data_IF_882279366940
#
_entry.id   IF_882279366940
#
_cell.length_a   1.000
_cell.length_b   1.000
_cell.length_c   1.000
_cell.angle_alpha   90.00
_cell.angle_beta   90.00
_cell.angle_gamma   90.00
#
_symmetry.space_group_name_H-M   'P 1'
#
loop_
_entity.id
_entity.type
_entity.pdbx_description
1 polymer ?
#
# COMPACT_ATOMS: atom_id res chain seq x y z
N UNK A 1 19.59 -14.69 23.03
CA UNK A 1 18.71 -13.46 22.73
C UNK A 1 17.62 -13.48 22.30
N UNK A 2 16.66 -12.46 23.04
CA UNK A 2 14.96 -12.65 22.95
C UNK A 2 15.08 -12.42 21.82
N UNK A 3 13.53 -12.42 20.31
CA UNK A 3 13.33 -12.27 19.26
C UNK A 3 12.93 -10.65 19.04
N UNK A 4 13.04 -9.74 19.67
CA UNK A 4 13.27 -7.94 20.02
C UNK A 4 14.88 -7.97 20.13
N UNK A 5 15.57 -8.33 20.84
CA UNK A 5 16.77 -7.83 20.61
C UNK A 5 17.63 -9.20 19.15
N UNK A 6 17.20 -9.73 18.21
CA UNK A 6 17.40 -9.95 17.42
C UNK A 6 17.08 -9.34 16.23
N UNK A 7 15.83 -8.71 16.17
CA UNK A 7 15.02 -8.00 15.21
C UNK A 7 15.49 -6.70 14.88
N UNK A 8 15.92 -5.94 16.34
CA UNK A 8 16.85 -5.22 16.48
C UNK A 8 18.01 -5.13 16.16
N UNK A 9 18.78 -6.20 15.99
CA UNK A 9 20.25 -6.49 15.54
C UNK A 9 20.51 -5.95 14.05
N UNK A 10 19.62 -6.43 13.34
CA UNK A 10 18.84 -6.56 11.81
C UNK A 10 18.50 -5.07 11.22
N UNK A 11 17.59 -5.07 12.00
CA UNK A 11 17.27 -3.97 11.53
C UNK A 11 17.96 -2.30 11.79
N UNK A 12 18.67 -2.13 12.83
CA UNK A 12 19.68 -1.35 13.42
C UNK A 12 20.62 -0.86 12.50
N UNK A 13 21.41 -2.12 11.79
CA UNK A 13 22.54 -2.15 10.59
C UNK A 13 21.91 -1.49 9.65
N UNK A 14 20.53 -1.59 9.53
CA UNK A 14 20.29 -1.12 8.05
C UNK A 14 19.32 0.04 7.57
N UNK A 15 18.41 0.57 9.13
CA UNK A 15 17.28 1.85 8.89
C UNK A 15 17.60 2.24 10.21
N UNK A 16 17.93 3.80 9.83
CA UNK A 16 17.62 4.83 10.95
C UNK A 16 16.37 5.51 11.43
N UNK A 17 16.13 5.37 12.95
CA UNK A 17 14.87 5.99 13.61
C UNK A 17 14.50 6.90 12.79
N UNK A 18 14.55 7.94 11.99
CA UNK A 18 14.12 8.85 11.58
C UNK A 18 13.91 8.62 10.07
N UNK A 19 14.45 7.17 9.70
CA UNK A 19 13.32 6.74 8.30
C UNK A 19 12.18 5.74 8.81
N UNK A 20 11.87 5.63 9.99
CA UNK A 20 10.65 4.70 10.72
C UNK A 20 10.37 5.59 11.78
N UNK A 21 9.60 6.85 12.09
CA UNK A 21 9.33 7.54 13.16
C UNK A 21 8.45 7.12 13.90
N UNK A 22 7.24 6.97 12.98
CA UNK A 22 6.25 6.39 13.54
C UNK A 22 6.62 5.19 14.19
N UNK A 23 6.49 4.18 13.51
CA UNK A 23 6.52 3.26 14.30
C UNK A 23 7.87 2.90 15.33
N UNK A 24 8.96 3.81 15.25
CA UNK A 24 9.81 3.73 16.63
C UNK A 24 9.40 4.58 17.82
N UNK A 25 8.12 5.70 17.34
CA UNK A 25 7.34 6.35 18.45
C UNK A 25 6.54 5.29 19.16
N UNK A 26 5.82 4.35 18.12
CA UNK A 26 5.20 3.19 18.80
C UNK A 26 5.88 2.25 19.79
N UNK A 27 7.04 1.69 19.17
CA UNK A 27 7.67 0.85 19.73
C UNK A 27 8.14 1.40 21.04
N UNK A 28 8.29 2.78 21.59
CA UNK A 28 8.86 3.56 22.60
C UNK A 28 8.26 3.12 23.55
N UNK A 29 6.85 3.42 22.64
CA UNK A 29 5.46 4.24 23.94
C UNK A 29 4.90 2.27 24.45
N UNK A 30 4.84 1.35 23.53
CA UNK A 30 4.86 0.03 23.86
C UNK A 30 5.45 -1.02 24.47
N UNK A 31 6.76 -0.64 24.75
CA UNK A 31 7.91 -1.40 25.94
C UNK A 31 7.26 -0.73 27.19
N UNK A 32 6.62 0.21 27.52
CA UNK A 32 6.00 0.77 28.38
C UNK A 32 4.75 -0.12 28.75
N UNK A 33 3.94 0.32 27.95
CA UNK A 33 2.55 0.17 28.09
C UNK A 33 1.71 -1.13 28.21
N UNK A 34 2.66 -1.82 26.96
CA UNK A 34 2.49 -3.17 26.35
C UNK A 34 0.92 -4.02 26.06
N UNK A 35 0.32 -2.97 24.87
CA UNK A 35 -1.41 -3.13 24.88
C UNK A 35 -1.24 -4.62 24.22
N UNK A 36 -0.40 -5.19 23.82
CA UNK A 36 -0.64 -6.58 23.28
C UNK A 36 0.03 -7.69 24.05
N UNK A 37 0.40 -8.01 25.47
CA UNK A 37 0.38 -8.60 26.67
C UNK A 37 -0.70 -9.50 26.62
N UNK A 38 -0.36 -10.72 26.56
CA UNK A 38 -0.96 -12.15 26.28
C UNK A 38 -1.90 -11.39 24.89
N UNK A 39 -1.94 -11.55 24.40
CA UNK A 39 -2.57 -11.47 22.65
C UNK A 39 -1.83 -12.26 21.65
N UNK A 40 -2.56 -13.07 20.94
CA UNK A 40 -2.16 -13.67 19.95
C UNK A 40 -2.82 -13.04 18.85
N UNK A 41 -1.41 -12.12 17.74
CA UNK A 41 -1.46 -11.01 17.01
C UNK A 41 -0.94 -11.86 15.64
N UNK A 42 -1.82 -12.12 14.80
CA UNK A 42 -1.01 -12.45 13.38
C UNK A 42 -1.09 -11.13 12.40
N UNK A 43 0.16 -10.93 11.92
CA UNK A 43 0.34 -10.03 10.66
C UNK A 43 0.64 -10.61 9.48
N UNK A 44 -0.34 -9.39 8.36
CA UNK A 44 0.02 -10.94 7.25
C UNK A 44 0.04 -9.59 6.14
N UNK A 45 1.75 -8.98 6.47
CA UNK A 45 2.13 -7.70 5.51
C UNK A 45 2.59 -8.19 4.31
N UNK A 46 3.46 -8.10 3.11
CA UNK A 46 4.05 -8.69 2.34
C UNK A 46 5.53 -8.71 3.46
N UNK A 47 6.07 -10.15 3.14
CA UNK A 47 7.48 -10.16 3.98
C UNK A 47 8.50 -9.64 3.20
N UNK A 48 9.16 -8.45 3.96
CA UNK A 48 10.15 -8.13 3.32
C UNK A 48 11.35 -7.27 4.72
N UNK A 49 11.99 -6.78 4.29
CA UNK A 49 13.11 -6.63 5.57
C UNK A 49 12.68 -5.17 6.24
N UNK A 50 12.03 -4.13 5.71
CA UNK A 50 11.23 -3.06 6.09
C UNK A 50 10.16 -3.39 7.09
N UNK A 51 9.25 -4.46 6.81
CA UNK A 51 7.89 -4.67 7.17
C UNK A 51 8.46 -5.77 8.66
N UNK A 52 9.19 -5.78 8.78
CA UNK A 52 10.01 -6.47 10.20
C UNK A 52 10.07 -5.35 10.90
N UNK A 53 9.90 -3.65 10.68
CA UNK A 53 9.76 -3.29 11.54
C UNK A 53 8.37 -2.66 12.48
N UNK A 54 7.91 -3.15 11.48
CA UNK A 54 6.40 -3.21 12.22
C UNK A 54 6.40 -4.61 13.62
N UNK A 55 7.09 -5.42 13.68
CA UNK A 55 7.09 -6.87 13.57
C UNK A 55 7.58 -6.34 15.16
N UNK A 56 8.93 -5.63 15.22
CA UNK A 56 9.57 -4.94 16.40
C UNK A 56 8.17 -4.48 17.18
N UNK A 57 7.82 -3.60 16.06
CA UNK A 57 6.95 -2.68 17.19
C UNK A 57 5.96 -3.58 17.89
N UNK A 58 4.93 -4.43 17.34
CA UNK A 58 3.94 -5.46 17.76
C UNK A 58 4.57 -6.40 19.18
N UNK A 59 5.84 -6.88 18.90
CA UNK A 59 6.72 -7.70 19.90
C UNK A 59 7.14 -6.87 20.93
N UNK A 60 7.36 -5.41 21.06
CA UNK A 60 7.76 -4.20 22.17
C UNK A 60 6.28 -4.55 23.22
N UNK A 61 5.25 -4.51 22.19
CA UNK A 61 3.57 -4.42 22.80
C UNK A 61 3.30 -5.63 23.34
N UNK A 62 4.28 -6.27 23.87
CA UNK A 62 3.85 -7.72 24.39
C UNK A 62 3.43 -8.74 23.19
N UNK A 63 2.90 -8.66 22.22
CA UNK A 63 2.06 -9.55 21.54
C UNK A 63 3.13 -10.74 21.01
N UNK A 64 2.54 -11.76 21.23
CA UNK A 64 2.84 -13.29 20.38
C UNK A 64 2.01 -13.39 19.49
N UNK A 65 3.28 -13.32 18.68
CA UNK A 65 3.48 -12.59 17.10
C UNK A 65 3.72 -14.01 16.51
N UNK A 66 2.23 -13.92 15.57
CA UNK A 66 2.04 -14.79 13.85
C UNK A 66 2.29 -13.69 12.75
N UNK A 67 3.27 -14.28 12.18
CA UNK A 67 3.22 -13.99 10.34
C UNK A 67 2.84 -14.58 9.43
N UNK A 68 2.17 -13.51 8.68
CA UNK A 68 1.10 -14.49 7.90
C UNK A 68 1.95 -14.50 6.56
N UNK A 69 1.78 -15.54 5.51
CA UNK A 69 2.45 -15.65 4.07
C UNK A 69 1.26 -16.00 3.21
N UNK A 70 1.42 -14.94 2.19
CA UNK A 70 0.26 -14.93 1.07
C UNK A 70 0.74 -14.74 -0.22
N UNK A 71 2.30 -14.50 -0.12
CA UNK A 71 2.28 -14.56 -1.69
C UNK A 71 3.68 -13.81 -1.91
N UNK A 72 3.77 -12.45 -1.71
CA UNK A 72 4.56 -11.40 -1.75
C UNK A 72 5.86 -11.68 -0.66
N UNK A 73 6.96 -11.96 -0.79
CA UNK A 73 8.13 -11.88 0.23
C UNK A 73 9.77 -11.87 -0.44
N UNK A 74 10.21 -11.47 0.49
CA UNK A 74 11.95 -12.34 0.29
C UNK A 74 11.71 -12.88 0.84
N UNK A 75 12.26 -14.28 0.31
CA UNK A 75 12.26 -15.50 0.80
C UNK A 75 13.78 -15.50 2.23
N UNK A 76 14.59 -14.38 1.87
CA UNK A 76 16.00 -14.91 3.05
C UNK A 76 15.33 -14.14 4.58
N UNK A 77 14.21 -13.45 4.24
CA UNK A 77 13.54 -12.45 4.95
C UNK A 77 12.50 -14.00 5.92
N UNK A 78 11.65 -14.73 4.80
CA UNK A 78 11.10 -15.85 5.60
C UNK A 78 11.70 -16.90 6.36
N UNK A 79 13.38 -17.11 5.80
CA UNK A 79 13.91 -17.86 6.29
C UNK A 79 14.26 -17.81 7.61
N UNK A 80 14.52 -16.40 7.71
CA UNK A 80 15.45 -15.81 9.26
C UNK A 80 14.20 -15.74 9.92
N UNK A 81 13.37 -15.56 9.65
CA UNK A 81 11.81 -15.58 10.54
C UNK A 81 11.71 -17.05 11.34
N UNK A 82 11.69 -18.24 10.32
CA UNK A 82 11.94 -19.54 10.92
C UNK A 82 13.00 -19.54 12.06
N UNK A 83 14.20 -19.46 11.40
CA UNK A 83 15.48 -19.86 12.07
C UNK A 83 15.51 -19.20 13.49
N UNK A 84 14.60 -18.03 13.32
CA UNK A 84 14.05 -16.88 14.78
C UNK A 84 13.10 -18.00 15.92
N UNK A 85 12.48 -18.64 14.95
CA UNK A 85 11.15 -19.19 15.95
C UNK A 85 9.98 -18.03 15.66
N UNK A 86 10.25 -17.62 14.82
CA UNK A 86 9.00 -16.22 14.55
C UNK A 86 8.00 -17.39 13.21
N UNK A 87 6.08 -17.72 14.26
CA UNK A 87 5.82 -18.39 13.38
C UNK A 87 5.33 -17.99 11.72
N UNK A 88 6.16 -18.81 11.02
CA UNK A 88 5.14 -18.00 9.65
C UNK A 88 4.11 -19.16 8.71
N UNK A 89 2.91 -18.86 8.76
CA UNK A 89 1.94 -19.41 8.69
C UNK A 89 1.06 -18.98 7.44
N UNK A 90 0.20 -19.82 6.67
CA UNK A 90 -0.43 -19.75 5.83
C UNK A 90 -2.00 -19.89 5.83
N UNK A 91 -2.85 -19.48 5.18
CA UNK A 91 -4.69 -19.54 5.25
C UNK A 91 -4.89 -20.72 6.21
N UNK A 92 -4.35 -21.64 5.11
CA UNK A 92 -4.76 -22.96 5.61
C UNK A 92 -4.40 -23.86 6.83
N UNK A 93 -3.66 -23.33 6.99
CA UNK A 93 -2.83 -23.86 8.62
C UNK A 93 -3.62 -23.08 9.68
N UNK A 94 -3.67 -22.13 9.41
CA UNK A 94 -4.74 -21.10 10.22
C UNK A 94 -6.16 -21.48 10.47
N UNK A 95 -7.18 -21.54 9.95
CA UNK A 95 -8.63 -22.28 9.56
C UNK A 95 -8.50 -23.78 9.72
N UNK A 96 -6.86 -24.27 10.10
CA UNK A 96 -7.40 -26.05 10.63
C UNK A 96 -6.74 -25.69 12.42
N UNK A 97 -6.68 -24.77 12.46
CA UNK A 97 -5.69 -24.50 13.81
C UNK A 97 -7.10 -23.79 14.71
N UNK A 98 -8.15 -22.80 13.71
CA UNK A 98 -9.34 -22.57 14.51
C UNK A 98 -10.18 -23.18 14.46
N UNK A 99 -10.12 -24.81 13.50
CA UNK A 99 -10.91 -25.95 13.83
C UNK A 99 -10.78 -26.66 15.02
N UNK A 100 -9.71 -26.88 15.23
CA UNK A 100 -9.35 -27.11 17.09
C UNK A 100 -9.14 -26.08 17.80
N UNK A 101 -9.93 -24.89 17.93
CA UNK A 101 -10.46 -24.07 18.98
C UNK A 101 -8.96 -23.42 19.28
N UNK A 102 -8.10 -22.90 18.15
CA UNK A 102 -6.94 -22.44 18.50
C UNK A 102 -7.00 -20.75 17.81
N UNK A 103 -7.86 -20.02 18.08
CA UNK A 103 -8.18 -18.70 17.73
C UNK A 103 -7.19 -17.47 17.80
N UNK A 104 -6.80 -16.97 17.06
CA UNK A 104 -6.17 -15.84 17.01
C UNK A 104 -6.94 -14.50 17.60
N UNK A 105 -6.55 -13.30 18.27
CA UNK A 105 -7.09 -12.47 19.16
C UNK A 105 -7.63 -11.23 17.89
N UNK A 106 -6.17 -10.95 17.06
CA UNK A 106 -6.00 -10.05 16.06
C UNK A 106 -5.47 -10.28 14.92
N UNK A 107 -6.28 -10.24 13.32
CA UNK A 107 -5.60 -10.23 12.47
C UNK A 107 -5.31 -8.91 11.90
N UNK A 108 -4.22 -8.38 11.73
CA UNK A 108 -3.68 -7.16 10.71
C UNK A 108 -3.19 -7.67 9.44
N UNK A 109 -4.26 -8.16 8.27
CA UNK A 109 -4.28 -8.08 6.86
C UNK A 109 -3.65 -7.52 5.91
N UNK A 110 -3.12 -7.37 5.14
CA UNK A 110 -3.02 -7.16 4.08
C UNK A 110 -3.91 -7.96 2.65
N UNK A 111 -4.47 -7.17 1.58
CA UNK A 111 -5.38 -8.37 0.51
C UNK A 111 -6.63 -9.29 0.87
N UNK A 112 -6.52 -9.76 2.00
CA UNK A 112 -7.74 -10.09 2.38
C UNK A 112 -7.34 -11.35 2.67
N UNK A 113 -6.20 -11.82 2.62
CA UNK A 113 -5.71 -14.04 2.36
C UNK A 113 -6.03 -14.30 3.82
N UNK A 114 -6.43 -13.56 4.94
CA UNK A 114 -6.74 -14.14 5.89
C UNK A 114 -8.20 -13.86 6.46
N UNK A 115 -9.64 -13.63 5.61
CA UNK A 115 -10.25 -12.81 5.86
C UNK A 115 -11.03 -13.46 6.33
N UNK A 116 -10.96 -14.62 6.08
CA UNK A 116 -11.78 -16.02 6.07
C UNK A 116 -12.08 -16.61 8.07
N UNK A 117 -10.67 -15.94 8.96
CA UNK A 117 -10.38 -16.61 9.94
C UNK A 117 -11.75 -15.60 10.91
N UNK A 118 -12.09 -16.48 11.92
CA UNK A 118 -12.53 -15.24 13.15
C UNK A 118 -11.80 -15.01 14.98
N UNK A 119 -11.07 -13.76 14.61
CA UNK A 119 -10.37 -13.07 15.63
C UNK A 119 -11.41 -12.86 16.70
N UNK A 120 -10.79 -13.49 18.06
CA UNK A 120 -11.56 -12.88 19.00
C UNK A 120 -11.73 -11.21 19.40
N UNK A 121 -10.87 -10.63 18.92
CA UNK A 121 -11.38 -9.03 18.73
C UNK A 121 -11.62 -8.40 17.43
N UNK A 122 -10.67 -8.36 16.52
CA UNK A 122 -11.00 -7.84 15.21
C UNK A 122 -9.96 -7.93 14.05
N UNK A 123 -10.10 -7.22 12.93
CA UNK A 123 -9.31 -6.77 12.24
C UNK A 123 -8.84 -5.73 11.74
N UNK A 124 -7.60 -5.13 11.13
CA UNK A 124 -7.21 -4.05 10.31
C UNK A 124 -6.37 -4.63 9.26
N UNK A 125 -7.71 -4.03 7.96
CA UNK A 125 -6.78 -4.72 6.38
C UNK A 125 -6.08 -3.18 6.10
N UNK A 126 -4.65 -3.39 5.55
CA UNK A 126 -3.70 -2.43 4.99
C UNK A 126 -3.89 -1.55 3.38
N UNK A 127 -4.78 -2.32 2.63
CA UNK A 127 -4.88 -2.44 1.45
C UNK A 127 -6.46 -2.44 0.99
N UNK A 128 -6.75 -1.57 -0.31
CA UNK A 128 -8.00 -1.35 -0.98
C UNK A 128 -8.09 -2.55 -1.29
N UNK A 129 -7.74 -3.42 -2.41
CA UNK A 129 -7.96 -4.75 -2.65
C UNK A 129 -8.57 -5.67 -2.10
N UNK A 130 -8.04 -5.40 -0.51
CA UNK A 130 -8.59 -6.58 0.44
C UNK A 130 -10.11 -6.63 0.44
N UNK A 131 -10.34 -5.05 0.65
CA UNK A 131 -11.84 -4.35 1.52
C UNK A 131 -13.01 -5.33 1.22
N UNK A 132 -12.67 -6.40 -0.16
CA UNK A 132 -14.03 -6.74 -0.47
C UNK A 132 -14.18 -8.00 -0.31
N UNK A 133 -13.15 -8.19 0.97
CA UNK A 133 -13.02 -10.05 1.18
C UNK A 133 -14.08 -9.76 2.91
N UNK A 134 -14.27 -8.15 3.05
CA UNK A 134 -14.54 -8.29 4.50
C UNK A 134 -16.21 -6.97 4.46
N UNK A 135 -16.81 -7.15 3.30
CA UNK A 135 -17.53 -6.42 3.46
C UNK A 135 -18.90 -6.77 4.69
N UNK A 136 -19.49 -8.79 4.40
CA UNK A 136 -20.02 -9.15 5.52
C UNK A 136 -19.35 -9.48 7.23
N UNK A 137 -18.06 -8.91 7.49
CA UNK A 137 -17.16 -9.14 8.51
C UNK A 137 -18.33 -8.51 9.96
N UNK A 138 -18.48 -10.19 10.58
CA UNK A 138 -18.97 -10.05 11.72
C UNK A 138 -17.81 -9.98 12.95
N UNK A 139 -17.01 -9.00 12.82
CA UNK A 139 -15.96 -8.45 13.60
C UNK A 139 -15.71 -6.69 12.74
N UNK A 140 -15.39 -6.15 13.49
CA UNK A 140 -15.02 -4.72 13.24
C UNK A 140 -13.64 -5.12 12.36
N UNK A 141 -13.62 -4.28 11.21
CA UNK A 141 -12.68 -4.11 10.37
C UNK A 141 -11.82 -2.82 10.43
N UNK A 142 -10.64 -2.20 10.82
CA UNK A 142 -10.86 -1.23 10.10
C UNK A 142 -9.88 -1.05 9.30
N UNK A 143 -9.93 -0.12 8.03
CA UNK A 143 -10.15 -0.02 6.53
C UNK A 143 -8.62 0.73 6.76
N UNK A 144 -7.43 0.81 6.61
CA UNK A 144 -6.02 1.67 6.87
C UNK A 144 -5.80 2.50 5.49
N UNK A 145 -6.40 1.67 4.31
CA UNK A 145 -5.85 2.18 3.12
C UNK A 145 -6.79 3.95 3.07
N UNK A 146 -7.80 3.59 3.68
CA UNK A 146 -9.04 4.92 3.62
C UNK A 146 -8.54 6.14 4.45
N UNK A 147 -7.21 6.11 4.83
CA UNK A 147 -6.58 6.92 5.75
C UNK A 147 -5.72 8.06 4.52
N UNK A 148 -5.83 9.32 5.01
CA UNK A 148 -4.40 10.35 4.33
C UNK A 148 -3.19 9.65 4.77
N UNK A 149 -2.65 8.96 5.84
CA UNK A 149 -1.70 8.21 6.32
C UNK A 149 -0.79 7.38 4.88
N UNK A 150 -2.23 6.78 3.83
CA UNK A 150 -1.82 5.89 3.20
C UNK A 150 -1.55 6.43 1.95
N UNK A 151 -1.35 7.56 1.78
CA UNK A 151 -1.40 8.46 0.55
C UNK A 151 0.28 8.62 0.77
N UNK A 152 1.08 9.02 1.66
CA UNK A 152 2.86 8.29 1.78
C UNK A 152 2.63 7.39 0.75
N UNK A 153 2.50 5.94 1.45
CA UNK A 153 2.95 4.70 0.86
C UNK A 153 2.64 4.93 -0.87
N UNK A 154 1.26 5.33 -1.49
CA UNK A 154 1.04 5.00 -2.50
C UNK A 154 1.02 6.14 -3.33
N UNK A 155 1.26 7.55 -3.36
CA UNK A 155 1.57 8.22 -3.81
C UNK A 155 3.21 8.98 -3.83
N UNK A 156 3.90 8.36 -2.86
CA UNK A 156 5.62 8.65 -2.88
C UNK A 156 6.02 7.24 -2.60
N UNK A 157 5.75 6.47 -2.42
CA UNK A 157 6.19 5.08 -2.22
C UNK A 157 6.29 4.22 -3.94
N UNK A 158 4.91 4.51 -4.23
CA UNK A 158 5.01 3.56 -5.32
C UNK A 158 5.94 4.01 -6.65
N UNK A 159 5.17 5.48 -6.15
CA UNK A 159 6.34 6.41 -8.00
C UNK A 159 7.72 6.76 -7.78
N UNK A 160 8.10 5.99 -6.28
CA UNK A 160 9.28 5.96 -6.21
C UNK A 160 9.72 4.51 -6.83
N UNK A 161 8.95 3.75 -6.38
CA UNK A 161 9.34 1.81 -6.65
C UNK A 161 9.28 1.99 -8.26
N UNK A 162 8.29 2.84 -8.74
CA UNK A 162 8.56 2.58 -10.17
C UNK A 162 9.78 2.72 -11.06
N UNK A 163 10.09 4.05 -10.45
CA UNK A 163 11.32 4.61 -11.02
C UNK A 163 12.36 3.70 -11.18
N UNK A 164 12.88 3.77 -9.33
CA UNK A 164 13.60 2.56 -9.44
C UNK A 164 13.92 1.39 -9.65
N UNK A 165 12.93 0.69 -9.95
CA UNK A 165 13.12 -0.66 -10.80
C UNK A 165 12.93 -0.44 -12.03
N UNK A 166 12.58 0.93 -12.63
CA UNK A 166 13.41 0.81 -14.01
C UNK A 166 14.65 1.17 -14.07
N UNK A 167 15.42 2.00 -13.19
CA UNK A 167 16.64 1.91 -13.12
C UNK A 167 17.51 1.11 -12.80
N UNK A 168 17.15 -0.24 -11.53
CA UNK A 168 17.31 -1.18 -11.72
C UNK A 168 17.40 -2.43 -12.88
N UNK A 169 16.93 -1.83 -14.25
CA UNK A 169 16.67 -2.70 -15.22
C UNK A 169 17.67 -1.91 -16.29
N UNK A 170 18.53 -0.73 -16.07
CA UNK A 170 18.88 0.14 -16.85
C UNK A 170 18.36 0.72 -17.79
N UNK A 171 16.84 0.68 -17.73
CA UNK A 171 16.24 1.66 -18.76
C UNK A 171 16.24 3.34 -17.97
N UNK A 172 16.12 3.79 -18.76
CA UNK A 172 16.08 5.42 -19.18
C UNK A 172 17.64 6.13 -18.71
N UNK A 173 18.91 5.38 -19.18
CA UNK A 173 20.01 5.99 -19.25
C UNK A 173 20.31 6.16 -20.59
N UNK A 174 20.67 8.18 -20.57
CA UNK A 174 20.93 8.63 -21.51
C UNK A 174 22.16 7.69 -22.62
N UNK A 175 22.57 8.55 -23.68
CA UNK A 175 23.67 7.83 -24.45
C UNK A 175 25.19 7.94 -23.57
N UNK A 176 25.49 8.94 -22.85
CA UNK A 176 26.44 8.89 -21.64
C UNK A 176 26.18 8.21 -20.26
N UNK A 177 26.70 7.13 -20.02
CA UNK A 177 26.58 5.94 -19.03
C UNK A 177 26.88 7.20 -17.92
N UNK A 178 26.21 7.30 -17.41
CA UNK A 178 25.92 7.45 -15.59
C UNK A 178 25.03 8.39 -14.77
N UNK A 179 23.64 6.89 -14.74
CA UNK A 179 22.48 7.43 -13.78
C UNK A 179 21.62 7.67 -15.05
N UNK A 180 20.34 7.23 -14.64
CA UNK A 180 18.84 7.02 -15.63
C UNK A 180 18.35 8.79 -15.46
N UNK A 181 18.20 9.63 -16.94
CA UNK A 181 17.86 10.41 -17.28
C UNK A 181 16.73 10.13 -17.84
N UNK A 182 15.49 10.38 -17.04
CA UNK A 182 14.26 10.82 -17.42
C UNK A 182 13.56 12.10 -18.27
N UNK A 183 14.63 12.88 -18.17
CA UNK A 183 14.25 13.96 -18.77
C UNK A 183 13.87 14.00 -20.53
N UNK A 184 12.88 14.88 -20.52
CA UNK A 184 12.33 14.87 -22.22
C UNK A 184 11.45 13.63 -22.59
N UNK A 185 11.38 12.68 -21.77
CA UNK A 185 10.85 10.92 -22.14
C UNK A 185 9.28 11.02 -21.84
N UNK A 186 9.15 10.40 -22.90
CA UNK A 186 6.99 10.13 -22.83
C UNK A 186 6.64 9.50 -22.02
N UNK A 187 6.33 9.44 -20.86
CA UNK A 187 5.32 9.16 -20.00
C UNK A 187 3.54 8.93 -19.82
N UNK A 188 3.39 7.82 -20.44
CA UNK A 188 1.82 7.37 -20.14
C UNK A 188 1.59 6.81 -18.84
N UNK A 189 0.85 7.03 -18.46
CA UNK A 189 -0.12 6.64 -17.24
C UNK A 189 -1.18 5.87 -17.22
N UNK A 190 -2.07 4.32 -17.28
CA UNK A 190 -3.09 4.41 -16.70
C UNK A 190 -3.61 4.66 -15.66
N UNK A 191 -4.67 5.03 -15.30
CA UNK A 191 -4.85 5.55 -13.92
C UNK A 191 -4.43 6.61 -13.39
N UNK A 192 -5.62 7.29 -12.78
CA UNK A 192 -5.01 8.96 -11.81
C UNK A 192 -5.51 8.45 -10.45
N UNK A 193 -5.27 7.89 -10.08
CA UNK A 193 -5.51 7.08 -8.36
C UNK A 193 -4.38 7.46 -7.69
N UNK A 194 -4.26 6.98 -6.49
CA UNK A 194 -2.96 7.01 -5.99
C UNK A 194 -1.88 6.78 -6.18
N UNK A 195 -1.69 5.68 -6.50
CA UNK A 195 -0.72 4.91 -7.18
C UNK A 195 -0.28 5.64 -8.70
N UNK A 196 -1.17 5.60 -9.74
CA UNK A 196 -0.74 6.55 -11.11
C UNK A 196 -0.75 7.64 -10.76
N UNK A 197 -1.49 8.89 -10.31
CA UNK A 197 -0.89 9.89 -9.67
C UNK A 197 0.37 10.23 -8.82
N UNK A 198 0.61 9.34 -8.17
CA UNK A 198 2.42 8.84 -7.48
C UNK A 198 3.26 8.96 -8.63
N UNK A 199 3.17 7.95 -9.49
CA UNK A 199 3.89 7.74 -10.67
C UNK A 199 4.12 9.38 -11.78
N UNK A 200 3.06 9.62 -11.68
CA UNK A 200 2.72 10.95 -12.88
C UNK A 200 3.80 11.69 -12.18
N UNK A 201 3.19 12.87 -11.17
CA UNK A 201 4.12 13.52 -10.28
C UNK A 201 5.51 13.04 -10.10
N UNK A 202 5.64 11.94 -9.76
CA UNK A 202 7.52 11.44 -9.95
C UNK A 202 7.77 11.71 -11.42
N UNK A 203 7.18 11.18 -12.27
CA UNK A 203 7.83 11.63 -13.38
C UNK A 203 8.02 12.98 -14.05
N UNK A 204 6.94 13.88 -13.95
CA UNK A 204 7.04 15.76 -13.83
C UNK A 204 8.21 15.88 -12.92
N UNK A 205 8.90 15.48 -11.95
CA UNK A 205 9.76 15.66 -10.99
C UNK A 205 10.89 15.10 -11.63
N UNK A 206 11.44 14.40 -12.24
CA UNK A 206 12.54 13.83 -13.02
C UNK A 206 12.47 14.01 -14.81
N UNK A 207 11.67 14.97 -15.08
CA UNK A 207 11.56 15.96 -16.00
C UNK A 207 10.61 15.28 -17.17
N UNK A 208 10.11 14.07 -17.16
CA UNK A 208 8.64 13.41 -18.49
C UNK A 208 8.44 14.21 -18.89
N UNK A 209 7.87 14.26 -19.87
CA UNK A 209 6.99 14.71 -20.59
C UNK A 209 5.33 13.69 -19.84
N UNK A 210 4.85 13.60 -19.55
CA UNK A 210 3.62 13.01 -18.59
C UNK A 210 1.92 13.11 -19.54
N UNK A 211 1.61 11.99 -20.04
CA UNK A 211 0.68 12.46 -19.80
C UNK A 211 -0.81 10.93 -18.96
N UNK A 212 -1.53 11.22 -18.41
CA UNK A 212 -2.33 10.59 -17.50
C UNK A 212 -3.61 10.10 -18.16
N UNK A 213 -4.13 8.48 -18.42
CA UNK A 213 -5.45 8.23 -18.90
C UNK A 213 -6.17 7.85 -18.17
N UNK A 214 -7.78 8.54 -17.90
CA UNK A 214 -8.57 7.67 -16.80
C UNK A 214 -9.87 8.02 -17.58
N UNK A 215 -11.02 7.13 -16.31
CA UNK A 215 -12.00 7.68 -16.59
C UNK A 215 -12.67 9.04 -16.39
N UNK A 216 -13.03 9.88 -17.16
CA UNK A 216 -13.47 11.51 -17.00
C UNK A 216 -14.43 11.74 -16.35
N UNK A 217 -15.61 10.27 -16.67
CA UNK A 217 -16.83 10.05 -16.25
C UNK A 217 -17.05 9.62 -14.74
N UNK A 218 -16.71 9.45 -14.31
CA UNK A 218 -15.90 8.95 -13.01
C UNK A 218 -16.55 10.01 -11.57
N UNK A 219 -16.09 11.07 -12.02
CA UNK A 219 -16.43 12.38 -11.10
C UNK A 219 -17.77 12.48 -11.48
N UNK A 220 -18.54 12.30 -12.13
CA UNK A 220 -19.99 12.29 -12.56
C UNK A 220 -20.90 11.09 -11.84
N UNK A 221 -20.25 10.06 -11.89
CA UNK A 221 -20.88 8.95 -11.38
C UNK A 221 -21.64 9.27 -10.08
N UNK A 222 -22.72 9.33 -10.07
CA UNK A 222 -23.99 9.52 -8.60
C UNK A 222 -23.70 7.91 -8.81
N UNK A 223 -23.68 7.01 -9.55
CA UNK A 223 -24.09 5.50 -9.51
C UNK A 223 -23.25 5.08 -8.49
N UNK A 224 -22.96 5.19 -7.23
CA UNK A 224 -23.00 3.87 -6.80
C UNK A 224 -24.26 3.02 -6.83
N UNK A 225 -23.45 1.76 -6.54
CA UNK A 225 -24.91 0.85 -7.17
C UNK A 225 -25.64 0.59 -6.20
N UNK A 226 -27.10 0.89 -6.84
CA UNK A 226 -28.55 1.15 -6.35
C UNK A 226 -28.46 -0.13 -5.10
N UNK A 227 -27.78 -1.86 -5.24
CA UNK A 227 -27.87 -2.32 -4.10
C UNK A 227 -26.32 -2.58 -3.27
N UNK A 228 -25.48 -1.59 -3.04
CA UNK A 228 -24.29 -1.15 -2.57
C UNK A 228 -25.20 -1.27 -0.99
N UNK A 229 -24.84 -1.85 0.71
CA UNK A 229 -25.41 -1.73 1.65
C UNK A 229 -24.62 -0.26 2.00
N UNK A 230 -25.85 0.46 2.71
CA UNK A 230 -25.56 1.87 3.21
C UNK A 230 -24.47 2.07 4.01
N UNK A 231 -23.52 1.36 4.69
CA UNK A 231 -22.18 1.29 4.54
C UNK A 231 -21.34 1.30 3.77
N UNK A 232 -21.65 1.05 2.48
CA UNK A 232 -20.85 1.00 1.09
C UNK A 232 -20.87 2.59 0.76
N UNK A 233 -21.70 3.68 0.99
CA UNK A 233 -21.38 4.92 0.67
C UNK A 233 -20.59 5.69 1.23
N UNK A 234 -19.90 5.27 2.44
CA UNK A 234 -18.56 5.72 3.19
C UNK A 234 -17.64 5.30 2.62
N UNK A 235 -17.43 4.39 1.38
CA UNK A 235 -15.91 4.25 0.96
C UNK A 235 -15.83 5.25 -0.02
N UNK A 236 -15.17 6.30 0.71
CA UNK A 236 -14.31 7.52 -0.40
C UNK A 236 -13.93 7.11 -1.80
N UNK A 237 -14.61 7.44 -2.67
CA UNK A 237 -14.17 7.45 -4.28
C UNK A 237 -12.34 6.91 -4.35
N UNK A 238 -11.79 6.29 -4.68
CA UNK A 238 -10.50 6.26 -5.21
C UNK A 238 -10.27 7.27 -5.93
N UNK A 239 -9.70 8.65 -4.64
CA UNK A 239 -9.68 10.09 -5.23
C UNK A 239 -9.79 10.21 -6.37
N UNK A 240 -10.62 11.11 -7.43
CA UNK A 240 -10.10 11.53 -8.52
C UNK A 240 -8.72 12.51 -8.27
N UNK A 241 -7.42 12.37 -8.59
CA UNK A 241 -6.49 13.58 -8.68
C UNK A 241 -6.49 13.82 -10.30
N UNK A 242 -7.10 14.14 -10.78
CA UNK A 242 -7.29 14.67 -12.74
C UNK A 242 -6.97 16.39 -11.97
N UNK A 243 -7.60 17.02 -11.47
CA UNK A 243 -7.12 18.62 -11.18
C UNK A 243 -5.55 18.56 -10.46
N UNK A 244 -5.01 17.73 -9.44
CA UNK A 244 -3.92 17.46 -8.78
C UNK A 244 -3.05 17.87 -10.06
N UNK A 245 -3.17 16.94 -10.82
CA UNK A 245 -2.21 16.21 -12.13
C UNK A 245 -2.01 17.26 -13.26
N UNK A 246 -3.33 17.78 -13.33
CA UNK A 246 -3.46 19.07 -14.82
C UNK A 246 -2.57 20.78 -13.74
N UNK A 247 -3.19 20.68 -12.71
CA UNK A 247 -1.83 21.69 -12.00
C UNK A 247 -0.46 21.66 -11.85
N UNK A 248 0.20 20.38 -11.99
CA UNK A 248 1.68 20.03 -12.21
C UNK A 248 1.27 20.16 -13.76
N UNK A 249 0.62 20.28 -14.42
CA UNK A 249 1.23 20.55 -16.45
C UNK A 249 1.20 18.96 -16.65
N UNK A 250 0.47 18.24 -15.88
CA UNK A 250 -0.01 16.88 -16.65
C UNK A 250 -0.84 17.04 -17.51
N UNK A 251 -1.21 16.07 -18.71
CA UNK A 251 -2.26 15.91 -19.90
C UNK A 251 -2.92 14.56 -19.87
N UNK A 252 -4.27 15.26 -19.14
CA UNK A 252 -5.60 14.17 -18.71
C UNK A 252 -6.03 14.25 -19.65
N UNK A 253 -6.42 12.56 -19.88
CA UNK A 253 -7.24 12.46 -21.23
C UNK A 253 -8.00 11.29 -21.20
N UNK A 254 -9.19 11.30 -21.57
CA UNK A 254 -10.57 10.32 -21.15
C UNK A 254 -9.82 8.84 -21.88
N UNK A 255 -10.06 7.78 -21.04
CA UNK A 255 -10.13 6.32 -21.24
C UNK A 255 -10.33 6.19 -21.95
N UNK A 256 -11.47 6.58 -22.95
CA UNK A 256 -12.74 5.96 -23.69
C UNK A 256 -12.32 7.07 -25.31
N UNK A 257 -11.84 7.89 -24.98
CA UNK A 257 -10.98 8.86 -26.33
C UNK A 257 -9.63 7.55 -27.13
N UNK A 258 -10.46 6.36 -27.78
CA UNK A 258 -9.58 5.07 -28.26
C UNK A 258 -8.31 5.63 -29.14
N UNK A 259 -8.52 7.02 -30.07
CA UNK A 259 -8.05 8.10 -30.94
C UNK A 259 -6.70 8.19 -29.98
N UNK A 260 -6.85 9.32 -29.66
CA UNK A 260 -6.02 10.02 -28.81
C UNK A 260 -5.05 9.21 -27.67
N UNK A 261 -5.74 7.95 -27.09
CA UNK A 261 -4.98 7.25 -26.20
C UNK A 261 -4.31 6.13 -27.13
N UNK A 262 -4.59 5.66 -28.01
CA UNK A 262 -3.27 4.99 -29.62
C UNK A 262 -2.84 5.69 -29.66
N UNK A 263 -2.55 6.71 -30.35
CA UNK A 263 -1.87 7.97 -30.65
C UNK A 263 -0.31 8.44 -29.38
N UNK A 264 -1.20 8.62 -28.21
CA UNK A 264 -0.31 8.45 -27.04
C UNK A 264 0.73 7.19 -26.96
N UNK A 265 -0.05 6.18 -27.11
CA UNK A 265 0.72 4.72 -26.86
C UNK A 265 1.53 4.32 -27.73
N UNK A 266 1.64 4.81 -29.01
CA UNK A 266 2.73 4.81 -29.85
C UNK A 266 3.73 6.17 -29.85
N UNK A 267 3.77 7.00 -28.89
CA UNK A 267 4.73 7.61 -29.26
C UNK A 267 5.65 7.70 -27.57
N UNK A 268 4.88 7.15 -26.81
CA UNK A 268 5.53 7.00 -25.67
C UNK A 268 6.79 6.54 -25.73
N UNK A 269 7.92 6.99 -24.42
CA UNK A 269 9.05 6.13 -24.18
C UNK A 269 8.19 4.92 -23.32
N UNK A 270 7.79 4.99 -22.26
CA UNK A 270 7.45 4.43 -21.27
C UNK A 270 5.88 4.45 -21.15
N UNK A 271 5.11 3.03 -20.87
CA UNK A 271 3.62 2.97 -21.07
C UNK A 271 3.42 2.21 -19.16
N UNK A 272 2.88 2.46 -18.22
CA UNK A 272 2.13 2.09 -16.76
C UNK A 272 1.40 2.21 -16.84
N UNK A 273 0.62 0.59 -16.23
CA UNK A 273 -0.72 0.93 -16.02
C UNK A 273 -0.61 0.81 -14.26
N UNK A 274 -2.32 1.31 -13.68
CA UNK A 274 -1.99 1.43 -12.09
C UNK A 274 -3.73 2.03 -12.33
N UNK A 275 -4.62 0.95 -12.95
CA UNK A 275 -6.29 1.38 -12.62
C UNK A 275 -6.67 0.38 -11.20
N UNK A 276 -6.16 -0.58 -10.91
CA UNK A 276 -6.72 -1.76 -10.24
C UNK A 276 -7.36 -2.72 -10.61
N UNK A 277 -8.10 -2.01 -11.98
CA UNK A 277 -8.99 -3.26 -13.17
C UNK A 277 -8.20 -3.95 -13.84
N UNK A 278 -8.76 -5.29 -13.92
CA UNK A 278 -8.00 -6.35 -14.27
C UNK A 278 -8.71 -5.98 -15.98
N UNK A 279 -7.96 -6.65 -16.92
CA UNK A 279 -8.16 -6.00 -18.34
C UNK A 279 -8.68 -4.70 -18.61
N UNK A 280 -8.05 -3.84 -17.87
CA UNK A 280 -8.33 -2.42 -17.75
C UNK A 280 -8.02 -1.93 -19.46
N UNK A 281 -7.28 -2.45 -20.39
CA UNK A 281 -6.17 -1.73 -21.38
C UNK A 281 -7.12 -3.17 -22.96
N UNK A 282 -8.10 -4.05 -22.65
CA UNK A 282 -7.75 -4.81 -23.21
C UNK A 282 -9.04 -4.63 -24.55
N UNK A 283 -9.88 -3.05 -24.74
CA UNK A 283 -10.38 -2.55 -26.07
C UNK A 283 -9.47 -2.62 -27.45
N UNK A 284 -9.98 -3.46 -28.05
CA UNK A 284 -8.83 -3.76 -29.58
C UNK A 284 -8.20 -3.14 -30.02
N UNK A 285 -8.66 -1.90 -29.95
CA UNK A 285 -7.97 -0.49 -30.44
C UNK A 285 -6.54 -0.28 -29.55
N UNK A 286 -6.63 -0.14 -28.79
CA UNK A 286 -5.14 -0.54 -27.42
C UNK A 286 -4.32 -1.45 -27.76
N UNK A 287 -5.36 -2.56 -27.80
CA UNK A 287 -4.19 -3.67 -27.98
C UNK A 287 -3.46 -3.60 -29.13
N UNK A 288 -3.75 -2.80 -30.35
CA UNK A 288 -3.57 -3.16 -31.31
C UNK A 288 -2.18 -2.20 -31.00
N UNK A 289 -2.50 -0.88 -30.64
CA UNK A 289 -1.13 -0.40 -30.28
C UNK A 289 0.12 -0.12 -29.66
N UNK A 290 -0.60 -1.05 -28.10
CA UNK A 290 0.36 -1.96 -27.45
C UNK A 290 1.01 -3.19 -28.15
N UNK A 291 0.42 -3.75 -28.93
CA UNK A 291 1.44 -4.59 -29.35
C UNK A 291 2.45 -4.28 -30.67
N UNK A 292 2.33 -3.10 -31.42
CA UNK A 292 2.81 -2.66 -31.77
C UNK A 292 4.27 -1.70 -31.31
N UNK A 293 3.83 -0.99 -30.36
CA UNK A 293 4.81 0.21 -29.32
C UNK A 293 6.09 -0.43 -29.45
N UNK A 294 7.07 -0.04 -29.40
CA UNK A 294 8.28 0.06 -28.98
C UNK A 294 9.03 0.44 -27.24
N UNK A 295 7.28 1.37 -27.36
CA UNK A 295 7.46 1.52 -25.37
C UNK A 295 8.09 0.41 -24.13
N UNK A 296 8.49 0.74 -23.25
CA UNK A 296 8.83 -0.26 -22.54
C UNK A 296 7.05 -0.48 -21.34
N UNK A 297 6.42 -1.27 -21.19
CA UNK A 297 5.46 -1.88 -20.72
C UNK A 297 5.22 -2.28 -19.36
N UNK A 298 5.18 -1.86 -18.45
CA UNK A 298 4.69 -2.21 -16.74
C UNK A 298 3.80 -1.93 -16.01
N UNK A 299 3.29 -2.75 -15.45
CA UNK A 299 1.95 -2.54 -14.67
C UNK A 299 2.53 -2.40 -12.83
N UNK A 300 1.86 -2.02 -12.22
CA UNK A 300 1.80 -0.91 -10.87
C UNK A 300 0.63 -1.59 -10.17
N UNK A 301 -0.17 -1.95 -10.94
CA UNK A 301 -1.71 -2.58 -9.82
C UNK A 301 -1.44 -3.99 -9.69
N UNK A 302 -1.95 -4.73 -9.30
CA UNK A 302 -2.04 -6.22 -8.25
C UNK A 302 -2.39 -7.22 -9.42
N UNK A 303 -3.25 -6.80 -10.23
CA UNK A 303 -4.10 -7.26 -11.34
C UNK A 303 -3.95 -7.41 -12.82
N UNK A 304 -3.88 -8.24 -13.96
CA UNK A 304 -2.96 -8.12 -14.98
C UNK A 304 -4.27 -6.67 -15.52
N UNK A 305 -3.79 -5.51 -15.62
CA UNK A 305 -4.79 -4.48 -16.57
C UNK A 305 -4.53 -4.73 -18.11
N UNK A 306 -3.50 -5.24 -18.86
CA UNK A 306 -3.06 -5.19 -20.02
C UNK A 306 -3.83 -6.19 -20.68
N UNK A 307 -4.42 -7.59 -20.31
CA UNK A 307 -5.41 -8.96 -20.52
C UNK A 307 -4.58 -9.47 -21.52
N UNK A 308 -4.97 -10.57 -21.62
CA UNK A 308 -4.33 -11.92 -22.40
C UNK A 308 -3.69 -11.69 -23.81
N UNK A 309 -4.27 -10.64 -24.28
CA UNK A 309 -3.90 -10.55 -25.95
C UNK A 309 -2.63 -9.89 -25.54
N UNK A 310 -1.96 -9.41 -24.90
CA UNK A 310 -0.30 -9.01 -24.47
C UNK A 310 0.48 -9.79 -24.48
N UNK A 311 1.28 -10.04 -24.85
CA UNK A 311 2.00 -11.21 -24.25
C UNK A 311 3.07 -10.81 -22.77
N UNK A 312 2.97 -12.06 -22.28
CA UNK A 312 3.45 -11.55 -21.04
C UNK A 312 5.17 -11.24 -20.85
N UNK A 313 5.98 -11.36 -21.65
CA UNK A 313 6.78 -10.97 -22.04
C UNK A 313 7.35 -9.46 -22.42
N UNK A 314 6.40 -8.83 -22.86
CA UNK A 314 6.44 -7.49 -23.27
C UNK A 314 6.30 -6.40 -22.13
N UNK A 315 5.40 -7.26 -21.14
CA UNK A 315 5.81 -6.19 -19.72
C UNK A 315 6.65 -6.47 -18.77
N UNK A 316 6.81 -5.89 -18.21
CA UNK A 316 8.02 -6.00 -17.32
C UNK A 316 7.34 -6.61 -16.35
N UNK A 317 8.22 -7.78 -15.56
CA UNK A 317 7.57 -8.18 -14.22
C UNK A 317 6.65 -9.46 -14.42
N UNK A 318 6.69 -9.36 -15.70
CA UNK A 318 5.19 -10.69 -16.12
C UNK A 318 3.94 -10.13 -15.68
N UNK A 319 3.77 -8.94 -16.27
CA UNK A 319 2.74 -8.02 -15.57
C UNK A 319 2.35 -8.27 -14.84
N UNK A 320 3.03 -8.69 -13.44
CA UNK A 320 3.06 -8.31 -12.51
C UNK A 320 3.60 -6.86 -11.72
N UNK A 321 3.22 -5.84 -10.87
CA UNK A 321 3.46 -4.54 -10.42
C UNK A 321 5.46 -4.46 -10.19
N UNK A 322 5.78 -3.74 -10.96
CA UNK A 322 7.37 -3.62 -11.37
C UNK A 322 7.66 -3.42 -10.21
N UNK A 323 7.43 -2.75 -8.73
CA UNK A 323 8.29 -2.49 -7.83
C UNK A 323 8.57 -3.80 -7.01
N UNK A 324 7.88 -4.77 -7.07
CA UNK A 324 8.48 -6.44 -6.33
C UNK A 324 9.57 -6.48 -7.38
N UNK A 325 10.27 -6.37 -8.20
CA UNK A 325 11.12 -6.87 -8.40
C UNK A 325 12.30 -6.18 -7.29
N UNK A 326 12.41 -4.87 -6.99
CA UNK A 326 13.38 -4.48 -5.73
C UNK A 326 13.18 -5.71 -5.15
N UNK A 327 14.73 -5.11 -4.01
CA UNK A 327 15.01 -5.50 -2.80
C UNK A 327 13.84 -5.32 -1.73
N UNK A 328 13.32 -3.89 -2.03
CA UNK A 328 12.50 -3.26 -1.53
C UNK A 328 11.06 -2.23 -2.14
N UNK A 329 10.15 -3.15 -2.32
CA UNK A 329 9.48 -2.50 -3.03
C UNK A 329 8.62 -0.78 -2.78
N UNK A 330 8.99 -0.98 -1.82
CA UNK A 330 8.28 0.71 -1.50
C UNK A 330 9.54 0.66 -0.16
N UNK A 331 10.58 1.88 -0.39
CA UNK A 331 11.61 2.02 1.25
C UNK A 331 10.77 2.07 2.41
N UNK A 332 11.21 2.03 3.10
CA UNK A 332 10.89 1.96 4.24
C UNK A 332 10.42 3.66 5.01
N UNK A 333 11.06 4.51 4.76
CA UNK A 333 10.53 5.49 4.89
C UNK A 333 9.29 6.60 4.42
N UNK A 334 8.43 5.44 3.13
CA UNK A 334 7.54 5.65 2.37
C UNK A 334 6.28 4.89 3.08
N UNK A 335 6.67 3.78 4.20
CA UNK A 335 5.70 2.85 4.32
C UNK A 335 5.56 2.32 5.27
N UNK A 336 6.08 2.71 6.08
CA UNK A 336 6.87 3.20 7.68
C UNK A 336 5.09 3.60 8.65
N UNK A 337 4.91 4.86 8.02
CA UNK A 337 3.53 5.19 8.73
C UNK A 337 2.32 4.42 8.09
N UNK A 338 2.22 4.12 7.24
CA UNK A 338 1.28 3.01 6.54
C UNK A 338 1.03 1.69 7.73
N UNK A 339 2.49 1.18 8.37
CA UNK A 339 2.48 0.10 9.05
C UNK A 339 2.42 0.33 10.37
N UNK A 340 2.88 2.05 11.05
CA UNK A 340 2.40 2.08 12.14
C UNK A 340 0.76 2.76 12.02
N UNK A 341 -0.04 3.32 11.18
CA UNK A 341 -1.28 2.87 11.10
C UNK A 341 -1.66 1.97 11.54
N UNK A 342 -1.15 0.77 10.54
CA UNK A 342 -2.09 -0.76 10.55
C UNK A 342 -1.84 -1.67 11.83
N UNK A 343 -0.44 -0.69 12.55
CA UNK A 343 -0.74 -1.86 14.10
C UNK A 343 -1.44 -0.92 15.13
N UNK A 344 -1.66 0.64 15.24
CA UNK A 344 -1.90 1.63 15.99
C UNK A 344 -3.84 1.05 16.06
N UNK A 345 -4.09 0.67 14.87
CA UNK A 345 -5.47 0.64 14.68
C UNK A 345 -5.93 -1.29 15.68
N UNK A 346 -5.00 -2.18 15.36
CA UNK A 346 -4.86 -2.92 16.40
C UNK A 346 -5.28 -2.61 17.56
N UNK A 347 -4.06 -1.78 18.03
CA UNK A 347 -4.47 -1.22 19.59
C UNK A 347 -5.92 -0.93 19.90
N UNK A 348 -6.28 0.04 19.21
CA UNK A 348 -7.08 0.54 18.77
C UNK A 348 -8.77 -0.02 19.44
N UNK A 349 -8.63 -1.47 18.57
CA UNK A 349 -9.20 -2.57 18.61
C UNK A 349 -9.20 -2.89 19.83
N UNK A 350 -8.15 -3.32 20.61
CA UNK A 350 -7.76 -3.88 22.27
C UNK A 350 -8.21 -2.96 22.99
N UNK A 351 -8.04 -1.69 22.82
CA UNK A 351 -8.64 -1.20 24.21
C UNK A 351 -10.25 -1.21 23.80
N UNK A 352 -11.10 -0.78 22.41
CA UNK A 352 -12.43 -0.97 23.08
C UNK A 352 -12.82 -1.85 23.24
N UNK A 353 -12.12 -3.11 22.95
CA UNK A 353 -12.93 -4.25 23.22
C UNK A 353 -12.78 -4.26 25.14
N UNK A 354 -11.59 -3.68 25.42
CA UNK A 354 -11.09 -3.52 26.79
C UNK A 354 -12.40 -3.14 27.56
N UNK A 355 -12.71 -2.04 26.76
CA UNK A 355 -14.16 -0.59 27.41
C UNK A 355 -15.11 -1.24 27.35
N UNK A 356 -15.37 -2.19 26.32
CA UNK A 356 -16.66 -3.04 26.24
C UNK A 356 -16.78 -4.17 27.57
N UNK A 357 -15.78 -4.35 27.74
CA UNK A 357 -16.15 -5.41 28.89
C UNK A 357 -16.37 -4.79 30.77
N UNK A 358 -15.77 -3.56 30.62
CA UNK A 358 -16.10 -2.87 31.98
C UNK A 358 -17.38 -2.52 32.47
N UNK A 359 -18.41 -2.24 31.60
CA UNK A 359 -19.32 -1.44 31.62
C UNK A 359 -20.67 -2.43 31.94
N UNK A 360 -21.42 -2.96 33.21
CA UNK A 360 -22.27 -3.23 32.74
C UNK A 360 -23.72 -3.18 32.66
N UNK A 361 -24.38 -4.13 31.32
CA UNK A 361 -25.32 -3.87 31.26
C UNK A 361 -26.00 -3.24 29.91
N UNK A 362 -25.85 -1.99 29.66
CA UNK A 362 -25.80 -0.80 28.41
C UNK A 362 -24.38 -1.08 27.25
N UNK A 363 -23.86 -2.16 27.41
CA UNK A 363 -22.69 -1.92 26.31
C UNK A 363 -23.16 -1.19 24.81
N UNK A 364 -22.69 -0.51 24.24
CA UNK A 364 -22.76 -0.07 23.02
C UNK A 364 -21.65 -1.92 22.34
N UNK A 365 -22.33 -2.67 21.20
CA UNK A 365 -21.31 -3.65 20.96
C UNK A 365 -20.58 -3.22 19.80
N UNK A 366 -19.63 -3.49 20.28
CA UNK A 366 -18.13 -3.04 19.04
C UNK A 366 -18.94 -3.22 17.85
N UNK A 367 -18.85 -2.07 17.30
CA UNK A 367 -19.74 -1.99 15.74
C UNK A 367 -18.90 -2.89 14.60
N UNK A 368 -20.13 -3.92 14.23
CA UNK A 368 -19.52 -5.01 13.55
C UNK A 368 -19.16 -3.89 12.32
N UNK A 369 -17.98 -4.95 11.46
CA UNK A 369 -17.69 -4.44 9.70
C UNK A 369 -16.77 -3.43 9.52
N UNK A 370 -16.63 -3.11 8.33
CA UNK A 370 -15.89 -1.81 7.77
C UNK A 370 -15.85 -0.72 8.73
N UNK A 371 -14.46 -0.07 8.53
CA UNK A 371 -14.29 1.59 9.97
C UNK A 371 -13.36 2.02 9.19
N UNK A 372 -13.52 3.42 9.65
CA UNK A 372 -12.43 4.30 8.64
C UNK A 372 -11.37 4.28 9.80
N UNK A 373 -9.69 4.82 9.54
CA UNK A 373 -8.94 4.64 10.91
C UNK A 373 -9.82 6.44 11.18
N UNK A 374 -9.38 6.60 12.70
CA UNK A 374 -10.16 7.75 13.58
C UNK A 374 -8.88 8.88 13.18
N UNK A 375 -9.13 9.56 12.88
CA UNK A 375 -9.23 10.71 12.33
C UNK A 375 -7.15 11.19 13.67
N UNK A 376 -7.75 11.31 14.71
CA UNK A 376 -6.83 11.46 16.07
C UNK A 376 -5.12 10.72 15.44
N UNK A 377 -5.76 9.52 14.94
CA UNK A 377 -4.11 8.67 15.12
C UNK A 377 -3.98 8.60 13.96
N UNK A 378 -4.64 8.93 12.77
CA UNK A 378 -4.05 9.55 11.78
C UNK A 378 -3.03 10.90 11.73
N UNK A 379 -3.32 11.62 12.63
CA UNK A 379 -3.03 13.04 12.83
C UNK A 379 -1.56 12.75 13.26
N UNK A 380 -2.21 11.86 14.77
CA UNK A 380 -0.66 11.95 15.21
C UNK A 380 0.58 11.03 14.65
N UNK A 381 -0.02 10.07 13.81
CA UNK A 381 0.99 9.47 13.22
C UNK A 381 1.87 10.58 12.18
N UNK A 382 0.87 11.44 11.62
CA UNK A 382 1.31 11.81 10.30
C UNK A 382 2.13 13.43 10.89
N UNK A 383 1.86 13.67 12.68
CA UNK A 383 2.67 14.87 12.60
C UNK A 383 4.17 14.44 12.95
N UNK A 384 4.11 12.76 13.58
CA UNK A 384 5.35 12.40 14.18
C UNK A 384 6.40 12.09 12.69
N UNK A 385 5.66 11.57 11.63
CA UNK A 385 6.68 11.24 10.56
C UNK A 385 6.52 12.70 9.73
N UNK A 386 6.01 14.07 9.60
CA UNK A 386 6.49 15.43 9.08
C UNK A 386 7.27 15.65 10.23
N UNK A 387 7.58 15.74 11.83
CA UNK A 387 8.18 16.38 12.33
C UNK A 387 9.67 15.45 12.45
N UNK A 388 9.89 14.51 12.61
CA UNK A 388 10.98 13.18 12.79
C UNK A 388 11.30 12.35 12.19
N UNK A 389 10.66 12.85 10.52
CA UNK A 389 11.20 11.74 9.55
C UNK A 389 12.00 12.61 8.12
N UNK A 390 12.64 11.26 7.84
CA UNK A 390 13.39 11.95 6.46
C UNK A 390 12.70 12.44 5.50
N UNK A 391 11.59 12.27 5.57
CA UNK A 391 10.88 12.29 4.20
C UNK A 391 9.83 13.90 4.70
N UNK A 392 9.85 14.48 5.52
CA UNK A 392 8.84 15.23 6.26
C UNK A 392 8.41 16.48 5.43
N UNK A 393 9.30 16.78 4.37
CA UNK A 393 9.19 17.91 3.68
C UNK A 393 8.35 17.27 2.55
N UNK A 394 8.90 16.01 1.66
CA UNK A 394 7.59 15.40 0.57
C UNK A 394 6.53 15.33 1.21
N UNK A 395 5.97 15.08 2.61
CA UNK A 395 4.60 15.02 3.09
C UNK A 395 4.17 16.06 3.16
N UNK A 396 5.01 17.14 3.26
CA UNK A 396 4.32 18.79 3.64
C UNK A 396 4.01 19.13 2.04
N UNK A 397 4.69 18.63 1.10
CA UNK A 397 4.63 18.86 -0.16
C UNK A 397 3.22 18.22 -0.76
N UNK A 398 3.03 17.19 -0.28
CA UNK A 398 1.71 16.19 -0.97
C UNK A 398 0.95 16.85 -0.56
N UNK A 399 0.78 17.25 1.02
CA UNK A 399 -0.38 17.85 1.21
C UNK A 399 -0.72 19.20 1.13
N UNK A 400 0.06 19.28 0.52
CA UNK A 400 -0.53 21.02 -0.16
C UNK A 400 0.28 22.05 0.89
N UNK A 401 0.73 21.70 1.26
CA UNK A 401 1.69 22.43 2.41
C UNK A 401 2.97 23.36 1.93
N UNK A 402 3.05 24.76 1.45
CA UNK A 402 4.16 25.40 1.05
C UNK A 402 5.25 25.79 0.70
N UNK A 403 5.29 25.98 -0.89
CA UNK A 403 6.48 26.20 -1.25
C UNK A 403 7.49 26.44 -0.77
N UNK A 404 8.69 25.43 -0.12
CA UNK A 404 10.01 25.74 0.37
C UNK A 404 10.25 27.03 -0.61
N UNK A 405 10.75 28.17 -0.29
CA UNK A 405 11.35 29.12 -0.71
C UNK A 405 13.11 29.01 -0.36
N UNK A 406 13.30 28.10 -1.72
CA UNK A 406 14.38 27.77 -2.37
C UNK A 406 14.14 27.70 -3.61
N UNK A 407 13.64 28.77 -4.26
CA UNK A 407 14.22 29.26 -5.96
C UNK A 407 14.65 29.95 -5.27
#
# INVERSE_FOLDING_TARGET
MDLQSILSSVLDEVYEKNEYPALAALEAEWSETRPFEGLRVLVATPIYRNTMTQYRALLAGGASLLVGFSGMNDPDVVDFLKDWGIPVVIPAEMLEAESRGEFVDLVLDCAGPFAALHPKIGFVELTRSGVQYYQNAKKPVFVADSGIVKRIETSLGTGDGYFRALEKLGLGAGENASGADFEGKKLLVFGSGKVGSGIALQGVRRGCAVSVVTDLNRASSENAPENAPENAANSMPAGDFSAVLEQNGVNVVDCHDYATVSALIEKADFVVTATGIKDALAAPELQKSLLSTSAVLANMGVEDEYGEAVPVEKVLNAKGPLNFILEEPTHLKYIETSLALHAALAERLVQEAAGSTQSGSDCAAIDEGLRFPPQEIEQRLLTIAIQNGVIGPEICSMLGGIPTEMD
#
